data_IF_935002464407
#
_entry.id   IF_935002464407
#
_cell.length_a   1.000
_cell.length_b   1.000
_cell.length_c   1.000
_cell.angle_alpha   90.00
_cell.angle_beta   90.00
_cell.angle_gamma   90.00
#
_symmetry.space_group_name_H-M   'P 1'
#
loop_
_entity.id
_entity.type
_entity.pdbx_description
1 polymer ?
#
# COMPACT_ATOMS: atom_id res chain seq x y z
N UNK A 1 -19.85 14.59 6.83
CA UNK A 1 -20.51 15.42 6.23
C UNK A 1 -22.27 15.96 5.65
N UNK A 2 -22.44 15.14 4.59
CA UNK A 2 -23.24 15.46 4.15
C UNK A 2 -25.18 15.90 5.27
N UNK A 3 -25.16 14.51 6.07
CA UNK A 3 -25.90 14.63 6.91
C UNK A 3 -26.44 15.31 8.34
N UNK A 4 -25.36 16.15 8.73
CA UNK A 4 -24.85 17.41 9.66
C UNK A 4 -25.15 18.57 8.58
N UNK A 5 -25.05 18.93 7.24
CA UNK A 5 -24.72 20.20 6.62
C UNK A 5 -26.45 20.03 6.40
N UNK A 6 -26.88 19.00 5.69
CA UNK A 6 -28.38 19.14 5.75
C UNK A 6 -28.99 19.76 6.94
N UNK A 7 -28.89 18.80 8.13
CA UNK A 7 -28.96 19.04 9.59
C UNK A 7 -29.00 20.53 10.00
N UNK A 8 -28.06 21.20 9.24
CA UNK A 8 -27.87 22.91 9.52
C UNK A 8 -28.62 23.74 8.30
N UNK A 9 -29.57 22.78 7.65
CA UNK A 9 -30.05 23.24 6.41
C UNK A 9 -29.40 24.02 5.07
N UNK A 10 -28.09 23.29 5.18
CA UNK A 10 -27.25 23.33 4.12
C UNK A 10 -27.80 21.89 2.62
N UNK A 11 -28.20 22.24 1.82
CA UNK A 11 -29.01 21.19 1.25
C UNK A 11 -28.31 21.74 -0.30
N UNK A 12 -27.71 22.67 -0.99
CA UNK A 12 -27.04 22.90 -2.07
C UNK A 12 -25.76 23.49 -1.87
N UNK A 13 -25.27 23.22 -3.12
CA UNK A 13 -23.63 23.90 -3.17
C UNK A 13 -24.10 25.63 -3.12
N UNK A 14 -25.14 26.36 -2.97
CA UNK A 14 -25.13 27.71 -3.10
C UNK A 14 -25.76 27.97 -2.25
N UNK A 15 -26.21 26.96 -0.94
CA UNK A 15 -26.36 27.37 0.33
C UNK A 15 -24.94 27.36 1.23
N UNK A 16 -24.16 26.63 0.65
CA UNK A 16 -22.55 26.12 1.54
C UNK A 16 -22.09 27.35 0.97
N UNK A 17 -22.32 27.96 -0.55
CA UNK A 17 -21.54 29.19 -0.49
C UNK A 17 -22.03 30.70 -0.21
N UNK A 18 -23.39 30.48 0.28
CA UNK A 18 -23.96 31.86 1.36
C UNK A 18 -23.28 31.73 2.82
N UNK A 19 -22.68 30.59 3.41
CA UNK A 19 -22.20 30.34 4.52
C UNK A 19 -21.31 31.30 4.72
N UNK A 20 -20.84 31.51 5.66
CA UNK A 20 -19.50 32.44 6.42
C UNK A 20 -18.63 31.24 7.03
N UNK A 21 -17.20 31.16 5.93
CA UNK A 21 -16.28 30.43 6.35
C UNK A 21 -15.40 30.80 7.49
N UNK A 22 -15.82 31.29 8.74
CA UNK A 22 -15.41 31.42 10.21
C UNK A 22 -16.10 30.18 10.68
N UNK A 23 -17.57 30.96 10.50
CA UNK A 23 -18.68 29.79 11.10
C UNK A 23 -18.31 28.37 10.87
N UNK A 24 -18.33 27.89 9.38
CA UNK A 24 -17.93 27.15 8.77
C UNK A 24 -16.72 26.10 9.96
N UNK A 25 -15.82 27.31 9.96
CA UNK A 25 -14.77 26.87 10.76
C UNK A 25 -14.68 26.60 12.13
N UNK A 26 -15.59 26.84 12.60
CA UNK A 26 -15.71 26.65 13.80
C UNK A 26 -16.82 25.21 14.28
N UNK A 27 -17.74 25.12 13.37
CA UNK A 27 -18.70 24.29 13.92
C UNK A 27 -17.97 22.76 12.81
N UNK A 28 -17.39 22.79 11.74
CA UNK A 28 -16.45 21.83 10.79
C UNK A 28 -14.96 21.86 10.87
N UNK A 29 -14.34 21.26 9.79
CA UNK A 29 -13.15 21.31 9.61
C UNK A 29 -12.63 22.34 8.62
N UNK A 30 -11.22 22.58 8.82
CA UNK A 30 -10.72 23.60 8.19
C UNK A 30 -10.71 23.53 6.53
N UNK A 31 -11.11 22.17 6.40
CA UNK A 31 -10.91 21.82 4.67
C UNK A 31 -12.49 22.56 4.18
N UNK A 32 -13.47 22.29 5.02
CA UNK A 32 -14.99 22.55 4.24
C UNK A 32 -14.39 24.11 4.34
N UNK A 33 -14.47 25.09 5.06
CA UNK A 33 -14.08 26.28 5.04
C UNK A 33 -13.35 26.92 3.95
N UNK A 34 -11.99 26.00 3.68
CA UNK A 34 -11.42 26.09 2.53
C UNK A 34 -12.75 26.02 1.49
N UNK A 35 -12.78 25.25 1.17
CA UNK A 35 -14.38 24.72 0.06
C UNK A 35 -15.10 26.12 0.12
N UNK A 36 -15.92 26.72 1.21
CA UNK A 36 -16.66 27.90 0.89
C UNK A 36 -15.74 28.82 0.66
N UNK A 37 -14.54 29.40 1.07
CA UNK A 37 -13.82 30.12 0.22
C UNK A 37 -13.42 29.92 -1.11
N UNK A 38 -12.91 28.84 -2.09
CA UNK A 38 -12.77 28.45 -3.36
C UNK A 38 -13.89 28.53 -4.03
N UNK A 39 -15.28 28.23 -3.70
CA UNK A 39 -16.62 28.44 -3.91
C UNK A 39 -16.88 30.12 -4.48
N UNK A 40 -16.70 30.54 -3.40
CA UNK A 40 -16.65 32.04 -3.16
C UNK A 40 -15.30 33.09 -4.26
N UNK A 41 -14.51 32.11 -4.89
CA UNK A 41 -13.35 32.16 -5.45
C UNK A 41 -11.66 32.86 -5.06
N UNK A 42 -11.81 32.07 -4.04
CA UNK A 42 -10.53 32.77 -3.05
C UNK A 42 -9.69 31.29 -3.12
N UNK A 43 -8.61 31.08 -3.90
CA UNK A 43 -8.05 30.16 -4.01
C UNK A 43 -7.75 29.47 -3.04
N UNK A 44 -7.99 28.31 -2.27
CA UNK A 44 -7.03 28.06 -1.06
C UNK A 44 -6.23 27.10 -1.10
N UNK A 45 -6.58 25.93 -2.40
CA UNK A 45 -5.81 24.99 -2.83
C UNK A 45 -4.98 25.05 -4.41
N UNK A 46 -3.70 25.59 -4.49
CA UNK A 46 -2.97 26.01 -5.28
C UNK A 46 -2.63 24.86 -6.09
N UNK A 47 -2.65 25.20 -7.21
CA UNK A 47 -2.12 23.68 -7.99
C UNK A 47 -0.52 23.69 -7.82
N UNK A 48 -0.51 22.29 -7.09
CA UNK A 48 0.90 21.39 -6.72
C UNK A 48 1.80 20.79 -8.30
N UNK A 49 2.44 21.72 -8.35
CA UNK A 49 3.24 21.73 -9.29
C UNK A 49 4.49 20.56 -9.52
N UNK A 50 4.98 20.18 -8.06
CA UNK A 50 5.89 19.58 -8.02
C UNK A 50 5.23 19.05 -6.56
N UNK A 51 4.85 17.58 -6.65
CA UNK A 51 4.54 17.55 -5.49
C UNK A 51 5.63 16.53 -4.32
N UNK A 52 5.23 16.77 -3.16
CA UNK A 52 5.89 16.02 -2.11
C UNK A 52 6.47 14.52 -2.53
N UNK A 53 8.06 14.21 -1.69
CA UNK A 53 8.07 13.13 -1.99
C UNK A 53 7.27 12.07 -1.47
N UNK A 54 7.13 10.93 -2.07
CA UNK A 54 6.05 9.45 -1.35
C UNK A 54 7.01 9.55 0.33
N UNK A 55 6.25 9.81 1.26
CA UNK A 55 6.74 9.68 2.23
C UNK A 55 6.17 8.37 3.09
N UNK A 56 5.10 7.02 1.97
CA UNK A 56 5.52 5.57 2.19
C UNK A 56 4.73 5.14 0.95
N UNK A 57 4.92 3.82 0.99
CA UNK A 57 3.80 3.14 -0.17
C UNK A 57 3.50 1.67 0.23
N UNK A 58 1.95 2.02 0.45
CA UNK A 58 0.86 0.80 0.37
C UNK A 58 0.51 0.43 -0.65
N UNK A 59 0.78 -1.18 -0.62
CA UNK A 59 -0.16 -2.50 -0.95
C UNK A 59 -0.96 -3.35 -0.61
N UNK A 60 -1.99 -3.20 -0.64
CA UNK A 60 -3.23 -3.68 -0.06
C UNK A 60 -4.45 -4.18 -0.67
N UNK A 61 -5.43 -5.06 -0.28
CA UNK A 61 -6.20 -5.37 -1.10
C UNK A 61 -7.44 -6.47 -0.25
N UNK A 62 -8.39 -5.76 -0.13
CA UNK A 62 -9.52 -6.62 0.30
C UNK A 62 -9.75 -7.99 -0.45
N UNK A 63 -9.62 -9.32 0.76
CA UNK A 63 -10.64 -10.26 -0.09
C UNK A 63 -11.86 -10.66 -0.79
N UNK A 64 -11.87 -11.45 -1.77
CA UNK A 64 -13.05 -11.84 -2.48
C UNK A 64 -13.87 -12.74 -1.35
N UNK A 65 -12.78 -13.80 -0.72
CA UNK A 65 -13.85 -14.15 0.25
C UNK A 65 -12.77 -13.94 1.64
N UNK A 66 -13.32 -13.55 2.80
CA UNK A 66 -12.64 -14.22 4.35
C UNK A 66 -11.78 -15.05 4.24
N UNK A 67 -10.00 -14.77 4.48
CA UNK A 67 -9.06 -15.83 4.84
C UNK A 67 -8.98 -16.35 5.87
N UNK A 68 -8.35 -17.50 6.15
CA UNK A 68 -8.50 -17.56 7.81
C UNK A 68 -7.29 -18.76 7.76
N UNK A 69 -6.49 -19.70 6.90
CA UNK A 69 -5.82 -19.98 6.77
C UNK A 69 -3.81 -18.95 6.29
N UNK A 70 -3.34 -19.46 7.75
CA UNK A 70 -1.75 -18.71 7.92
C UNK A 70 -1.30 -18.84 6.32
N UNK A 71 -1.03 -19.78 5.47
CA UNK A 71 -0.47 -20.13 4.47
C UNK A 71 -1.21 -19.06 2.99
N UNK A 72 -2.54 -18.89 3.21
CA UNK A 72 -3.09 -17.60 2.29
C UNK A 72 -3.08 -16.72 2.39
N UNK A 73 -2.58 -16.23 4.06
CA UNK A 73 -2.64 -15.18 4.19
C UNK A 73 -0.83 -14.85 3.65
N UNK A 74 -0.12 -15.91 4.09
CA UNK A 74 1.52 -15.45 3.43
C UNK A 74 1.98 -15.04 2.21
N UNK A 75 0.82 -15.92 1.07
CA UNK A 75 1.02 -15.54 -0.39
C UNK A 75 0.59 -14.59 -0.43
N UNK A 76 -1.05 -13.72 0.04
CA UNK A 76 -1.32 -12.39 -0.09
C UNK A 76 -0.30 -11.34 0.33
N UNK A 77 0.16 -11.44 1.39
CA UNK A 77 1.41 -10.54 1.72
C UNK A 77 2.47 -10.32 1.31
N UNK A 78 3.04 -12.19 0.61
CA UNK A 78 4.53 -11.95 -0.32
C UNK A 78 3.77 -11.20 -1.65
N UNK A 79 2.92 -11.77 -2.31
CA UNK A 79 2.09 -10.78 -3.68
C UNK A 79 2.05 -9.41 -3.26
N UNK A 80 1.49 -8.66 -1.70
CA UNK A 80 1.85 -7.51 -1.80
C UNK A 80 2.74 -6.84 -1.80
N UNK A 81 3.86 -7.27 -1.06
CA UNK A 81 5.25 -6.63 -0.77
C UNK A 81 5.88 -6.95 -2.48
N UNK A 82 6.13 -8.45 -3.27
CA UNK A 82 6.30 -7.66 -4.69
C UNK A 82 5.74 -7.04 -5.35
N UNK A 83 4.24 -6.32 -4.97
CA UNK A 83 3.58 -5.03 -5.69
C UNK A 83 5.06 -3.67 -5.24
N UNK A 84 4.41 -4.06 -3.75
CA UNK A 84 5.36 -2.67 -2.87
C UNK A 84 6.80 -2.68 -3.59
N UNK A 85 7.31 -3.10 -3.25
CA UNK A 85 8.76 -3.18 -4.16
C UNK A 85 8.77 -2.70 -5.40
N UNK A 86 8.30 -3.39 -6.38
CA UNK A 86 8.15 -3.06 -7.72
C UNK A 86 8.00 -1.28 -7.54
N UNK A 87 6.81 -0.85 -7.14
CA UNK A 87 6.85 0.51 -7.04
C UNK A 87 7.74 1.59 -6.51
N UNK A 88 8.48 0.94 -5.32
CA UNK A 88 9.88 1.25 -4.70
C UNK A 88 10.65 1.55 -5.54
N UNK A 89 11.16 0.83 -6.38
CA UNK A 89 12.16 0.83 -7.56
C UNK A 89 11.89 1.70 -8.96
N UNK A 90 10.84 1.48 -9.02
CA UNK A 90 10.12 2.78 -9.74
C UNK A 90 10.00 3.70 -9.48
N UNK A 91 9.92 4.17 -8.41
CA UNK A 91 10.43 5.25 -7.58
C UNK A 91 11.89 5.92 -7.38
N UNK A 92 12.88 4.73 -7.84
CA UNK A 92 14.18 5.25 -7.19
C UNK A 92 14.30 5.35 -5.60
N UNK A 93 13.91 4.47 -4.82
CA UNK A 93 13.63 4.89 -3.74
C UNK A 93 14.02 3.63 -2.59
N UNK A 94 14.38 3.45 -1.62
CA UNK A 94 14.34 1.80 -0.91
C UNK A 94 13.52 2.90 0.68
N UNK A 95 13.53 1.30 1.25
CA UNK A 95 12.67 1.91 2.73
C UNK A 95 13.65 1.85 3.94
N UNK A 96 13.41 1.82 4.59
CA UNK A 96 13.72 1.39 6.06
C UNK A 96 13.22 0.44 7.08
N UNK A 97 12.12 0.81 6.78
CA UNK A 97 10.91 -0.08 7.69
C UNK A 97 9.82 -0.70 6.83
N UNK A 98 9.30 -1.85 7.55
CA UNK A 98 8.03 -2.69 6.49
C UNK A 98 7.09 -2.55 8.19
N UNK A 99 5.93 -2.18 7.61
CA UNK A 99 4.87 -2.72 8.30
C UNK A 99 4.13 -3.60 7.60
N UNK A 100 3.64 -4.87 8.08
CA UNK A 100 2.47 -5.62 8.12
C UNK A 100 1.14 -5.42 9.09
N UNK A 101 -0.14 -5.89 8.20
CA UNK A 101 -1.34 -5.85 8.67
C UNK A 101 -1.98 -6.22 8.51
N UNK A 102 -2.93 -7.33 9.54
CA UNK A 102 -4.20 -7.74 9.01
C UNK A 102 -5.79 -7.36 9.28
N UNK A 103 -6.90 -7.49 8.31
CA UNK A 103 -7.85 -6.70 9.18
C UNK A 103 -9.38 -7.64 8.63
N UNK A 104 -9.91 -7.75 10.19
CA UNK A 104 -11.36 -8.42 9.94
C UNK A 104 -12.02 -7.57 9.16
N UNK A 105 -13.62 -8.08 9.20
CA UNK A 105 -14.70 -7.35 8.47
C UNK A 105 -15.88 -6.37 9.62
N UNK A 106 -15.46 -4.88 9.20
CA UNK A 106 -14.96 -3.65 10.53
C UNK A 106 -17.01 -3.92 10.44
N UNK A 107 -17.45 -4.38 9.59
CA UNK A 107 -19.06 -3.71 8.95
C UNK A 107 -19.70 -5.55 9.44
N UNK A 108 -19.26 -6.40 9.83
CA UNK A 108 -19.64 -7.82 10.48
C UNK A 108 -19.77 -7.53 12.29
N UNK A 109 -20.60 -7.51 12.97
CA UNK A 109 -20.80 -7.40 13.84
C UNK A 109 -20.96 -8.62 14.94
N UNK A 110 -21.34 -9.98 14.05
CA UNK A 110 -21.49 -10.84 14.61
C UNK A 110 -19.96 -11.79 14.53
N UNK A 111 -19.21 -11.16 13.67
CA UNK A 111 -17.66 -12.06 14.05
C UNK A 111 -16.86 -11.35 15.04
N UNK A 112 -15.82 -11.67 15.36
CA UNK A 112 -14.82 -11.82 16.11
C UNK A 112 -14.34 -10.46 15.16
N UNK A 113 -13.65 -9.66 16.02
CA UNK A 113 -12.95 -8.38 15.49
C UNK A 113 -11.20 -8.35 15.77
N UNK A 114 -10.74 -8.32 14.83
CA UNK A 114 -9.02 -8.54 14.70
C UNK A 114 -8.30 -7.60 13.97
N UNK A 115 -7.36 -6.58 14.26
CA UNK A 115 -7.14 -5.69 13.22
C UNK A 115 -5.28 -5.21 13.99
N UNK A 116 -4.50 -6.10 13.87
CA UNK A 116 -2.87 -5.77 13.91
C UNK A 116 -2.77 -5.36 13.07
N UNK A 117 -1.20 -4.66 13.15
CA UNK A 117 -0.53 -4.09 12.45
C UNK A 117 1.36 -4.41 13.20
N UNK A 118 2.21 -4.50 12.50
CA UNK A 118 3.62 -4.81 13.33
C UNK A 118 4.68 -3.81 12.35
N UNK A 119 4.98 -2.98 12.44
CA UNK A 119 6.27 -2.11 11.99
C UNK A 119 7.72 -3.07 12.63
N UNK A 120 8.28 -3.38 11.54
CA UNK A 120 9.44 -3.91 11.46
C UNK A 120 10.51 -3.05 10.92
N UNK A 121 11.86 -2.16 11.61
CA UNK A 121 12.86 -1.84 11.32
C UNK A 121 13.43 -2.75 10.18
N UNK A 122 14.22 -2.70 9.03
CA UNK A 122 15.10 -2.69 8.71
C UNK A 122 16.84 -2.28 8.98
N UNK A 123 17.12 -3.40 9.54
CA UNK A 123 19.03 -2.41 9.77
C UNK A 123 19.32 -1.55 8.54
N UNK A 124 19.04 -2.23 7.20
CA UNK A 124 19.39 -1.32 5.91
C UNK A 124 18.42 -0.92 5.43
N UNK A 125 18.12 0.24 4.83
CA UNK A 125 16.99 0.75 3.50
C UNK A 125 17.21 -0.49 2.05
N UNK A 126 16.34 -0.89 1.99
CA UNK A 126 16.67 -1.74 0.92
C UNK A 126 14.74 -1.75 -0.19
N UNK A 127 15.11 -2.24 -1.49
CA UNK A 127 14.34 -2.51 -2.17
C UNK A 127 14.30 -4.08 -2.53
N UNK A 128 15.05 -4.72 -2.03
CA UNK A 128 15.29 -5.98 -2.23
C UNK A 128 13.90 -6.70 -2.08
N UNK A 129 12.90 -7.01 -3.01
CA UNK A 129 11.98 -7.89 -3.04
C UNK A 129 11.93 -9.39 -1.80
N UNK A 130 12.79 -9.93 -1.78
CA UNK A 130 13.11 -11.02 -1.02
C UNK A 130 13.31 -10.68 0.31
N UNK A 131 13.85 -9.87 0.21
CA UNK A 131 14.10 -9.35 2.24
C UNK A 131 13.22 -8.78 2.71
N UNK A 132 12.47 -7.98 1.88
CA UNK A 132 11.32 -7.26 2.25
C UNK A 132 10.07 -8.48 2.47
N UNK A 133 9.73 -9.45 1.70
CA UNK A 133 9.36 -10.51 1.64
C UNK A 133 9.24 -11.71 2.94
N UNK A 134 10.82 -12.06 3.33
CA UNK A 134 11.35 -12.42 4.41
C UNK A 134 10.92 -11.73 5.88
N UNK A 135 10.92 -10.35 5.82
CA UNK A 135 10.87 -9.46 7.25
C UNK A 135 8.93 -9.52 7.03
N UNK A 136 8.42 -9.18 5.96
CA UNK A 136 6.64 -9.21 5.92
C UNK A 136 6.62 -10.67 6.61
N UNK A 137 6.90 -11.33 6.18
CA UNK A 137 6.15 -12.77 6.53
C UNK A 137 6.74 -13.30 8.31
N UNK A 138 7.78 -12.93 8.70
CA UNK A 138 8.05 -12.57 9.96
C UNK A 138 7.81 -12.04 10.71
N UNK A 139 6.54 -10.72 10.37
CA UNK A 139 6.07 -9.77 10.91
C UNK A 139 4.66 -10.51 11.00
N UNK A 140 3.85 -11.22 9.87
CA UNK A 140 2.88 -11.89 9.56
C UNK A 140 3.21 -13.28 10.50
N UNK A 141 4.10 -13.94 10.56
CA UNK A 141 3.92 -15.34 11.79
C UNK A 141 3.74 -14.31 13.02
N UNK A 142 4.01 -13.09 13.43
CA UNK A 142 3.65 -12.40 15.13
C UNK A 142 2.21 -11.79 15.26
N UNK A 143 1.78 -11.39 14.11
CA UNK A 143 0.24 -10.59 13.85
C UNK A 143 -0.54 -11.91 14.01
N UNK A 144 -0.59 -13.11 13.08
CA UNK A 144 -1.64 -13.89 13.12
C UNK A 144 -2.09 -14.31 14.13
N UNK A 145 -3.49 -14.20 14.03
CA UNK A 145 -4.63 -15.33 15.32
C UNK A 145 -4.93 -16.16 14.84
N UNK A 146 -5.11 -17.52 14.95
CA UNK A 146 -6.43 -18.40 14.50
C UNK A 146 -8.10 -18.02 14.84
N UNK A 147 -8.59 -18.41 14.27
CA UNK A 147 -9.99 -18.11 14.33
C UNK A 147 -10.51 -16.71 14.25
N UNK A 148 -10.28 -16.20 13.00
CA UNK A 148 -10.45 -15.04 12.64
C UNK A 148 -10.46 -14.82 11.21
N UNK A 149 -11.78 -14.20 11.32
CA UNK A 149 -11.97 -13.96 9.40
C UNK A 149 -11.32 -12.87 8.53
N UNK A 150 -10.45 -12.88 7.96
CA UNK A 150 -9.42 -11.67 7.66
C UNK A 150 -10.16 -11.19 6.44
N UNK A 151 -10.29 -10.28 6.26
CA UNK A 151 -11.05 -9.77 5.18
C UNK A 151 -9.84 -8.92 4.16
N UNK A 152 -8.89 -8.29 4.82
CA UNK A 152 -7.81 -7.64 4.26
C UNK A 152 -6.74 -7.98 4.92
N UNK A 153 -5.81 -7.93 3.93
CA UNK A 153 -3.95 -7.89 4.35
C UNK A 153 -3.61 -6.74 3.80
N UNK A 154 -1.90 -6.49 3.97
CA UNK A 154 -1.26 -5.75 3.29
C UNK A 154 0.10 -5.73 3.69
N UNK A 155 0.68 -4.64 3.36
CA UNK A 155 1.99 -4.06 3.47
C UNK A 155 2.31 -2.73 3.18
N UNK A 156 2.93 -1.86 4.33
CA UNK A 156 3.46 -0.93 3.93
C UNK A 156 4.86 -0.36 4.28
N UNK A 157 5.76 0.24 3.33
CA UNK A 157 6.91 0.37 3.46
C UNK A 157 6.90 1.89 3.83
N UNK A 158 7.52 2.64 5.08
CA UNK A 158 8.17 3.54 5.44
C UNK A 158 9.35 3.75 5.70
N UNK A 159 9.42 5.09 6.00
CA UNK A 159 10.95 5.48 6.17
C UNK A 159 11.67 5.44 4.60
N UNK A 160 11.20 5.79 3.40
CA UNK A 160 11.44 6.04 1.97
C UNK A 160 12.29 7.25 1.51
N UNK A 161 13.31 6.37 1.53
CA UNK A 161 15.22 7.68 1.29
C UNK A 161 15.14 7.51 -0.13
N UNK A 162 15.66 8.14 -0.89
CA UNK A 162 16.42 8.37 -2.43
C UNK A 162 17.29 6.98 -2.25
N UNK A 163 17.18 6.08 -3.96
CA UNK A 163 18.11 4.65 -3.71
C UNK A 163 19.67 5.94 -3.81
N UNK A 164 20.51 6.87 -3.97
CA UNK A 164 21.21 7.33 -3.40
C UNK A 164 21.68 8.15 -2.41
N UNK A 165 20.86 7.97 -1.16
CA UNK A 165 21.18 7.83 0.01
C UNK A 165 21.65 6.68 0.57
N UNK A 166 22.37 6.94 1.17
CA UNK A 166 23.23 5.56 1.60
C UNK A 166 23.76 5.84 3.45
N UNK A 167 22.72 4.94 4.43
CA UNK A 167 23.55 4.94 5.74
C UNK A 167 24.34 3.59 5.65
N UNK A 168 25.37 3.85 5.56
CA UNK A 168 26.50 2.67 6.41
C UNK A 168 25.98 1.98 7.64
N UNK A 169 26.18 0.92 7.61
CA UNK A 169 26.32 0.25 9.08
C UNK A 169 27.97 0.21 10.12
N UNK A 170 27.91 0.76 11.07
CA UNK A 170 29.46 0.80 11.32
C UNK A 170 29.51 -0.46 11.88
N UNK A 171 28.79 -1.45 12.14
CA UNK A 171 28.58 -3.09 12.15
C UNK A 171 28.35 -3.62 12.09
N UNK A 172 28.41 -4.30 10.65
CA UNK A 172 27.79 -4.95 9.66
C UNK A 172 26.51 -5.79 10.29
N UNK A 173 25.64 -6.06 9.75
CA UNK A 173 24.95 -7.18 10.64
C UNK A 173 24.97 -8.38 10.34
N UNK A 174 25.68 -8.85 11.32
CA UNK A 174 25.84 -9.95 11.88
C UNK A 174 24.71 -11.16 12.13
N UNK A 175 23.90 -12.08 11.30
CA UNK A 175 22.96 -12.90 11.29
C UNK A 175 23.39 -13.92 12.65
N UNK A 176 22.49 -14.15 13.32
CA UNK A 176 22.53 -15.29 14.45
C UNK A 176 22.84 -16.85 13.55
N UNK A 177 23.43 -16.93 12.65
CA UNK A 177 23.63 -18.00 12.12
C UNK A 177 24.61 -18.35 10.99
N UNK A 178 25.44 -17.35 11.13
CA UNK A 178 26.90 -17.24 10.41
C UNK A 178 26.74 -17.57 8.72
N UNK A 179 25.59 -17.16 8.58
CA UNK A 179 25.44 -17.20 7.01
C UNK A 179 24.90 -15.81 6.60
N UNK A 180 26.04 -15.19 6.46
CA UNK A 180 26.53 -13.86 5.73
C UNK A 180 25.02 -13.13 4.90
N UNK A 181 24.01 -12.81 5.15
CA UNK A 181 22.96 -11.85 4.37
C UNK A 181 24.02 -10.73 4.98
N UNK A 182 24.79 -10.53 3.94
CA UNK A 182 25.42 -9.70 3.28
C UNK A 182 24.88 -7.97 3.19
N UNK A 183 25.09 -7.45 4.32
CA UNK A 183 24.16 -5.77 3.94
C UNK A 183 23.74 -5.72 2.61
N UNK A 184 22.49 -5.17 2.19
CA UNK A 184 22.18 -5.53 0.98
C UNK A 184 21.17 -3.99 0.34
N UNK A 185 21.94 -2.91 0.08
CA UNK A 185 22.09 -2.21 -0.62
C UNK A 185 22.56 -1.98 -1.85
N UNK A 186 21.98 -1.32 -2.80
CA UNK A 186 22.56 -1.49 -4.28
C UNK A 186 24.62 -1.01 -4.31
N UNK A 187 24.42 -0.37 -2.97
CA UNK A 187 25.99 -0.09 -3.20
C UNK A 187 27.06 -1.34 -2.58
N UNK A 188 26.10 -2.47 -1.93
CA UNK A 188 26.64 -3.41 -1.26
C UNK A 188 26.57 -4.74 -1.34
N UNK A 189 25.30 -4.61 -2.40
CA UNK A 189 25.52 -5.74 -3.45
C UNK A 189 24.79 -5.83 -5.31
N UNK A 190 25.72 -4.95 -6.26
CA UNK A 190 25.39 -4.78 -7.32
C UNK A 190 24.73 -5.95 -7.75
N UNK A 191 24.97 -7.34 -7.77
CA UNK A 191 24.15 -8.70 -8.25
C UNK A 191 23.03 -8.30 -8.25
N UNK A 192 22.91 -8.21 -6.67
CA UNK A 192 21.03 -8.04 -6.18
C UNK A 192 20.46 -7.26 -6.70
N UNK A 193 20.81 -5.96 -6.80
CA UNK A 193 20.38 -4.94 -7.96
C UNK A 193 20.02 -5.35 -9.09
N UNK A 194 21.03 -5.93 -9.96
CA UNK A 194 20.37 -6.22 -11.42
C UNK A 194 20.31 -7.62 -11.24
N UNK A 195 19.63 -8.31 -9.94
CA UNK A 195 18.31 -9.25 -10.00
C UNK A 195 17.27 -8.53 -10.07
N UNK A 196 17.31 -7.94 -9.38
CA UNK A 196 15.63 -7.22 -9.03
C UNK A 196 15.42 -6.20 -10.10
N UNK A 197 16.68 -5.39 -10.84
CA UNK A 197 16.03 -4.80 -12.56
C UNK A 197 15.52 -6.20 -13.46
N UNK A 198 16.08 -7.16 -12.96
CA UNK A 198 16.43 -8.08 -14.36
C UNK A 198 14.64 -9.04 -14.70
N UNK A 199 14.29 -8.74 -13.19
CA UNK A 199 12.96 -9.59 -12.85
C UNK A 199 11.65 -8.81 -13.27
N UNK A 200 12.30 -7.26 -12.37
CA UNK A 200 11.33 -6.01 -13.07
C UNK A 200 11.10 -5.92 -14.69
N UNK A 201 12.09 -6.21 -15.37
CA UNK A 201 12.20 -5.99 -16.47
C UNK A 201 11.45 -7.07 -17.50
N UNK A 202 12.12 -8.68 -17.05
CA UNK A 202 10.80 -9.55 -17.52
C UNK A 202 9.63 -9.54 -17.51
N UNK A 203 8.74 -8.73 -16.10
CA UNK A 203 7.57 -8.95 -16.04
C UNK A 203 6.90 -7.73 -16.70
N UNK A 204 7.76 -6.70 -16.64
CA UNK A 204 6.98 -5.56 -18.02
C UNK A 204 7.22 -6.13 -19.24
N UNK A 205 7.66 -6.67 -19.81
CA UNK A 205 7.76 -7.26 -21.20
C UNK A 205 7.27 -8.51 -21.46
N UNK A 206 7.07 -9.47 -20.51
CA UNK A 206 5.96 -10.63 -20.60
C UNK A 206 4.82 -10.34 -19.69
N UNK A 207 4.48 -9.55 -18.72
CA UNK A 207 3.08 -8.54 -18.33
C UNK A 207 3.76 -9.48 -16.74
N UNK A 208 2.43 -8.96 -16.25
CA UNK A 208 2.40 -8.81 -14.69
C UNK A 208 2.64 -10.28 -14.24
N UNK A 209 3.40 -11.02 -13.59
CA UNK A 209 3.48 -12.09 -12.63
C UNK A 209 3.97 -13.20 -13.24
N UNK A 210 4.93 -12.97 -14.67
CA UNK A 210 5.61 -13.86 -15.01
C UNK A 210 6.69 -14.73 -14.27
N UNK A 211 7.53 -13.67 -13.62
CA UNK A 211 8.46 -13.86 -12.67
C UNK A 211 7.91 -13.69 -11.11
N UNK A 212 7.76 -14.63 -10.43
CA UNK A 212 7.06 -14.34 -9.10
C UNK A 212 8.31 -14.85 -8.04
N UNK A 213 8.01 -14.07 -6.88
CA UNK A 213 8.74 -14.96 -5.83
C UNK A 213 8.11 -16.18 -5.28
N UNK A 214 8.43 -17.36 -5.24
CA UNK A 214 8.11 -18.71 -4.69
C UNK A 214 6.79 -18.66 -3.53
N UNK A 215 7.10 -17.87 -2.44
CA UNK A 215 6.28 -17.54 -1.65
C UNK A 215 4.67 -17.16 -1.82
N UNK A 216 4.62 -16.09 -2.68
CA UNK A 216 3.58 -15.51 -3.51
C UNK A 216 2.62 -16.95 -4.15
N UNK A 217 2.96 -18.05 -4.11
CA UNK A 217 2.22 -19.09 -4.83
C UNK A 217 1.92 -18.98 -5.88
N UNK A 218 1.21 -19.86 -6.45
CA UNK A 218 0.37 -20.03 -7.90
C UNK A 218 -0.99 -19.49 -7.96
N UNK A 219 -1.73 -20.41 -6.74
CA UNK A 219 -3.08 -20.17 -6.69
C UNK A 219 -3.09 -19.00 -6.26
N UNK A 220 -4.18 -17.90 -5.97
CA UNK A 220 -4.38 -17.50 -5.81
C UNK A 220 -6.20 -16.91 -5.10
N UNK A 221 -6.56 -17.94 -4.13
CA UNK A 221 -7.87 -18.01 -4.27
C UNK A 221 -8.77 -16.92 -3.38
N UNK A 222 -7.74 -16.24 -2.63
CA UNK A 222 -8.14 -14.43 -1.77
C UNK A 222 -8.01 -13.74 -2.80
N UNK A 223 -7.77 -13.65 -3.87
CA UNK A 223 -8.17 -12.67 -4.87
C UNK A 223 -9.26 -11.91 -4.80
N UNK A 224 -8.93 -10.75 -5.06
CA UNK A 224 -10.19 -9.48 -5.36
C UNK A 224 -11.42 -9.70 -6.07
N UNK A 225 -12.73 -10.28 -5.65
CA UNK A 225 -13.99 -10.41 -6.95
C UNK A 225 -13.83 -9.06 -7.62
N UNK A 226 -13.97 -9.31 -9.06
CA UNK A 226 -14.37 -8.43 -10.18
C UNK A 226 -15.76 -8.65 -10.66
N UNK A 227 -16.73 -8.94 -10.42
CA UNK A 227 -17.14 -9.57 -11.06
C UNK A 227 -18.44 -8.21 -11.35
N UNK A 228 -17.85 -7.12 -10.96
CA UNK A 228 -19.09 -6.19 -10.94
C UNK A 228 -18.41 -5.02 -11.92
N UNK A 229 -17.10 -4.96 -12.28
CA UNK A 229 -16.20 -4.44 -13.17
C UNK A 229 -16.90 -4.56 -14.64
N UNK A 230 -16.87 -2.94 -14.84
CA UNK A 230 -17.11 -2.69 -16.05
C UNK A 230 -16.18 -3.37 -17.22
N UNK A 231 -16.86 -3.40 -18.47
CA UNK A 231 -16.30 -3.69 -19.36
C UNK A 231 -15.19 -2.49 -19.51
N UNK A 232 -13.85 -3.15 -20.44
CA UNK A 232 -12.70 -2.32 -20.35
C UNK A 232 -12.76 -2.28 -21.91
N UNK A 233 -13.59 -1.63 -22.58
CA UNK A 233 -13.94 -0.88 -23.70
C UNK A 233 -12.94 0.04 -24.63
N UNK A 234 -12.44 0.97 -23.83
CA UNK A 234 -10.76 1.74 -24.09
C UNK A 234 -9.67 1.08 -24.12
N UNK A 235 -9.63 0.14 -23.33
CA UNK A 235 -8.14 -0.45 -23.04
C UNK A 235 -8.14 -1.76 -23.49
N UNK A 236 -9.05 -2.76 -23.85
CA UNK A 236 -9.49 -4.36 -24.57
C UNK A 236 -10.43 -4.43 -26.03
N UNK A 237 -9.67 -4.65 -26.71
CA UNK A 237 -10.26 -4.28 -28.13
C UNK A 237 -11.45 -5.95 -27.89
N UNK A 238 -11.29 -6.95 -27.51
CA UNK A 238 -12.30 -8.21 -27.51
C UNK A 238 -13.66 -7.18 -26.28
N UNK A 239 -12.73 -6.71 -25.68
CA UNK A 239 -14.33 -6.01 -24.68
C UNK A 239 -15.19 -4.93 -24.99
N UNK A 240 -14.40 -4.43 -26.35
CA UNK A 240 -15.27 -3.39 -27.29
C UNK A 240 -16.82 -4.06 -26.96
N UNK A 241 -17.82 -2.79 -27.21
CA UNK A 241 -19.50 -3.24 -27.25
C UNK A 241 -19.46 -3.43 -28.76
N UNK A 242 -20.22 -5.16 -29.03
CA UNK A 242 -20.40 -4.95 -30.07
C UNK A 242 -21.88 -4.81 -30.38
N UNK A 243 -22.41 -3.81 -31.29
CA UNK A 243 -23.53 -3.62 -31.92
C UNK A 243 -23.94 -3.98 -33.16
#
# INVERSE_FOLDING_TARGET
>A
WAEQLKADGIHSVADLKATHPHQIKSRYTVVLAKTVQELNGVPCFPLEESPPPKQQIIASRSFGQPVMAKAELAQAVAAHVTRAAEKLRHGQQHAGALTVFLQTNPFNHNEAQYHPGLTLPLSQPTADTAQLAALALTGLNRIYKPGFRYKKAGVMLLELCPNTQHQGELFGCRNATGNQFAASTAATNPKRARLMQTLDAINHTFGRGTLRLASEGYDHPWQMRRDKMTRAYTTLIDELLRV
#
